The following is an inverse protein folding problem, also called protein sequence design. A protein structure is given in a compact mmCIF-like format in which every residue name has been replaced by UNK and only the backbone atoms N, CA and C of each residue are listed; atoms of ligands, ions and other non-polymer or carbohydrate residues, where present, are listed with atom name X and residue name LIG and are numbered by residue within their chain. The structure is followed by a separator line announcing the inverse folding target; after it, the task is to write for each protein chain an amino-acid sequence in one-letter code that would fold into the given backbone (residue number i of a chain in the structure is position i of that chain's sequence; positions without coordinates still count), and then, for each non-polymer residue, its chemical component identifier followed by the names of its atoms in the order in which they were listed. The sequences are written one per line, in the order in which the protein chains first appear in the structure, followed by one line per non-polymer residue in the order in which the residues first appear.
data_IF_671045745572
#
_entry.id   IF_671045745572
#
_cell.length_a   1.000
_cell.length_b   1.000
_cell.length_c   1.000
_cell.angle_alpha   90.00
_cell.angle_beta   90.00
_cell.angle_gamma   90.00
#
_symmetry.space_group_name_H-M   'P 1'
#
loop_
_entity.id
_entity.type
_entity.pdbx_description
1 polymer ?
#
# COMPACT_ATOMS: atom_id res chain seq x y z
N UNK A 1 8.97 -29.63 -31.90
CA UNK A 1 7.85 -29.05 -30.90
C UNK A 1 8.47 -28.65 -29.73
N UNK A 2 7.99 -28.31 -28.45
CA UNK A 2 7.71 -27.49 -27.50
C UNK A 2 7.90 -26.83 -26.86
N UNK A 3 7.17 -25.36 -27.40
CA UNK A 3 7.60 -23.94 -26.41
C UNK A 3 6.33 -24.20 -25.78
N UNK A 4 6.76 -24.61 -24.10
CA UNK A 4 5.90 -24.10 -23.22
C UNK A 4 5.99 -23.33 -22.05
N UNK A 5 6.39 -21.83 -22.69
CA UNK A 5 7.12 -20.83 -21.92
C UNK A 5 6.17 -20.41 -21.03
N UNK A 6 5.80 -21.26 -19.65
CA UNK A 6 5.31 -20.25 -18.65
C UNK A 6 4.54 -19.22 -19.26
N UNK A 7 3.43 -19.26 -19.05
CA UNK A 7 2.74 -17.58 -19.12
C UNK A 7 2.19 -17.84 -17.59
N UNK A 8 2.72 -17.09 -16.96
CA UNK A 8 2.12 -16.20 -16.00
C UNK A 8 3.35 -15.71 -14.39
N UNK A 9 3.39 -14.51 -13.82
CA UNK A 9 2.20 -13.68 -14.53
C UNK A 9 2.54 -12.12 -14.13
N UNK A 10 2.15 -11.83 -15.42
CA UNK A 10 2.15 -10.12 -15.62
C UNK A 10 1.46 -9.35 -14.46
N UNK A 11 0.48 -10.13 -13.54
CA UNK A 11 -0.39 -9.67 -12.70
C UNK A 11 0.01 -9.05 -11.45
N UNK A 12 1.06 -9.85 -10.93
CA UNK A 12 1.98 -9.50 -9.78
C UNK A 12 3.04 -7.96 -9.84
N UNK A 13 3.01 -7.42 -10.88
CA UNK A 13 3.83 -6.28 -11.17
C UNK A 13 3.14 -4.95 -11.42
N UNK A 14 2.07 -5.07 -11.39
CA UNK A 14 1.32 -3.77 -11.56
C UNK A 14 0.60 -3.48 -10.39
N UNK A 15 0.32 -4.37 -9.20
CA UNK A 15 0.67 -4.11 -7.96
C UNK A 15 1.36 -3.34 -7.10
N UNK A 16 2.45 -3.88 -7.22
CA UNK A 16 3.61 -3.55 -7.04
C UNK A 16 4.04 -1.79 -7.20
N UNK A 17 4.01 -1.95 -8.58
CA UNK A 17 4.12 -0.42 -9.25
C UNK A 17 3.06 0.43 -8.96
N UNK A 18 1.69 0.16 -8.33
CA UNK A 18 0.58 0.71 -8.11
C UNK A 18 1.03 1.56 -6.45
N UNK A 19 1.42 0.06 -5.89
CA UNK A 19 1.74 0.75 -3.87
C UNK A 19 2.79 1.65 -4.35
N UNK A 20 4.40 1.81 -5.04
CA UNK A 20 5.03 2.81 -5.04
C UNK A 20 4.80 3.75 -5.60
N UNK A 21 3.83 4.16 -6.62
CA UNK A 21 3.52 5.52 -7.11
C UNK A 21 2.31 5.67 -5.96
N UNK A 22 1.63 5.65 -5.34
CA UNK A 22 0.99 6.08 -4.33
C UNK A 22 1.79 6.22 -2.82
N UNK A 23 3.20 5.53 -2.43
CA UNK A 23 4.04 6.25 -1.73
C UNK A 23 4.65 7.10 -1.99
N UNK A 24 4.88 7.34 -3.45
CA UNK A 24 5.57 8.74 -3.48
C UNK A 24 4.76 9.52 -4.00
N UNK A 25 3.17 9.69 -3.69
CA UNK A 25 2.18 10.47 -3.74
C UNK A 25 2.02 10.87 -2.36
N UNK A 26 1.72 9.54 -1.57
CA UNK A 26 1.85 10.13 0.28
C UNK A 26 2.88 11.59 0.45
N UNK A 27 4.40 10.73 0.37
CA UNK A 27 5.69 11.67 0.61
C UNK A 27 5.60 13.31 -0.24
N UNK A 28 4.68 13.06 -1.27
CA UNK A 28 4.94 14.48 -1.42
C UNK A 28 3.25 15.62 -0.80
N UNK A 29 2.30 14.51 -0.29
CA UNK A 29 1.14 15.03 0.20
C UNK A 29 1.89 15.55 1.88
N UNK A 30 2.89 14.73 2.54
CA UNK A 30 3.83 14.71 3.93
C UNK A 30 4.05 16.41 4.43
N UNK A 31 4.48 17.13 2.83
CA UNK A 31 4.35 18.82 3.23
C UNK A 31 2.99 19.38 3.81
N UNK A 32 1.79 18.47 3.89
CA UNK A 32 0.52 19.32 4.22
C UNK A 32 0.49 18.16 5.72
N UNK A 33 0.68 17.58 6.18
CA UNK A 33 0.94 16.62 7.46
C UNK A 33 1.06 14.69 7.18
N UNK A 34 0.91 13.94 7.94
CA UNK A 34 1.11 12.14 8.01
C UNK A 34 0.03 12.26 7.24
N UNK A 35 0.76 11.28 6.14
CA UNK A 35 0.04 10.39 5.55
C UNK A 35 0.18 8.73 5.88
N UNK A 36 -1.21 7.91 5.55
CA UNK A 36 -0.60 6.81 5.56
C UNK A 36 -1.03 6.23 4.04
N UNK A 37 -0.26 4.85 2.90
CA UNK A 37 -0.40 4.19 2.48
C UNK A 37 -1.03 2.70 2.88
N UNK A 38 -2.29 2.08 2.87
CA UNK A 38 -2.85 1.03 3.20
C UNK A 38 -3.68 0.51 2.08
N UNK A 39 -3.72 -0.81 2.56
CA UNK A 39 -4.59 -1.86 1.44
C UNK A 39 -6.00 -1.56 2.63
N UNK A 40 -7.42 -1.70 1.74
CA UNK A 40 -8.48 -2.22 2.06
C UNK A 40 -8.77 -3.41 2.15
N UNK A 41 -9.42 -4.31 3.06
CA UNK A 41 -9.95 -5.79 2.72
C UNK A 41 -10.35 -6.11 1.53
N UNK A 42 -10.99 -5.11 1.06
CA UNK A 42 -11.33 -5.60 -0.69
C UNK A 42 -10.32 -5.39 -2.21
N UNK A 43 -8.88 -4.79 -1.09
CA UNK A 43 -7.69 -4.89 -1.92
C UNK A 43 -7.35 -3.75 -2.51
N UNK A 44 -7.96 -2.72 -2.24
CA UNK A 44 -7.62 -1.20 -2.73
C UNK A 44 -7.05 -1.07 -2.33
N UNK A 45 -5.77 -0.34 -2.99
CA UNK A 45 -4.57 0.75 -2.35
C UNK A 45 -4.86 2.36 -2.21
N UNK A 46 -4.99 2.59 -0.72
CA UNK A 46 -5.59 3.79 -0.81
C UNK A 46 -4.70 4.97 -0.11
N UNK A 47 -4.72 6.35 -0.30
CA UNK A 47 -3.96 7.19 0.31
C UNK A 47 -4.33 8.40 1.07
N UNK A 48 -4.65 8.37 2.26
CA UNK A 48 -4.88 8.66 3.73
C UNK A 48 -3.94 9.49 4.39
N UNK A 49 -5.06 10.94 4.92
CA UNK A 49 -4.43 11.11 5.95
C UNK A 49 -4.11 10.34 7.38
N UNK A 50 -3.64 10.30 8.01
CA UNK A 50 -3.54 9.54 9.58
C UNK A 50 -4.38 9.37 10.53
N UNK A 51 -5.03 10.78 10.29
CA UNK A 51 -6.51 10.60 11.10
C UNK A 51 -7.27 9.24 10.91
N UNK A 52 -7.77 9.81 9.52
CA UNK A 52 -8.62 9.01 8.30
C UNK A 52 -8.45 7.47 8.59
N UNK A 53 -7.13 6.97 8.17
CA UNK A 53 -6.57 5.77 7.90
C UNK A 53 -6.78 5.60 9.60
N UNK A 54 -6.10 5.75 10.65
CA UNK A 54 -6.62 5.41 11.80
C UNK A 54 -7.95 5.21 12.55
N UNK A 55 -8.89 5.99 12.09
CA UNK A 55 -10.23 5.44 12.60
C UNK A 55 -11.01 4.69 11.49
N UNK A 56 -10.07 3.76 10.93
CA UNK A 56 -10.74 2.78 10.10
C UNK A 56 -10.28 1.33 10.72
N UNK A 57 -11.18 0.88 10.38
CA UNK A 57 -10.70 -0.99 10.93
C UNK A 57 -10.35 -2.08 9.78
N UNK A 58 -10.31 -1.91 8.73
CA UNK A 58 -10.75 -2.39 7.08
C UNK A 58 -9.36 -1.99 6.70
N UNK A 59 -8.45 -1.53 7.21
CA UNK A 59 -7.32 -1.36 6.21
C UNK A 59 -6.14 -1.74 7.11
N UNK A 60 -5.26 -2.23 6.02
CA UNK A 60 -3.42 -3.03 6.19
C UNK A 60 -2.81 -1.73 5.70
N UNK A 61 -1.85 -1.16 7.11
CA UNK A 61 -1.04 -0.08 6.42
C UNK A 61 -0.06 -0.52 5.88
N UNK A 62 0.96 -0.07 4.97
CA UNK A 62 2.07 -0.53 4.12
C UNK A 62 3.17 0.00 4.09
N UNK A 63 2.94 2.03 3.99
CA UNK A 63 3.72 2.81 4.74
C UNK A 63 3.05 4.03 5.18
N UNK A 64 4.20 5.02 5.88
CA UNK A 64 4.20 5.97 6.82
C UNK A 64 4.62 7.04 6.63
N UNK A 65 4.55 7.70 6.43
CA UNK A 65 4.83 9.44 5.76
C UNK A 65 6.15 9.48 7.35
N UNK A 66 5.81 9.06 8.28
CA UNK A 66 6.66 9.55 9.51
C UNK A 66 7.29 8.57 9.62
N UNK A 67 7.15 6.96 9.77
CA UNK A 67 7.52 5.72 10.21
C UNK A 67 8.21 4.88 9.16
N UNK A 68 8.19 5.52 7.81
CA UNK A 68 8.54 4.79 6.71
C UNK A 68 7.11 3.51 6.23
N UNK A 69 8.31 2.22 5.83
CA UNK A 69 7.50 1.23 5.46
C UNK A 69 6.81 0.12 6.94
N UNK A 70 5.32 -0.19 6.84
CA UNK A 70 4.83 -0.93 7.75
C UNK A 70 4.84 -1.89 7.69
N UNK A 71 5.22 -2.83 8.65
CA UNK A 71 5.11 -4.17 8.70
C UNK A 71 3.85 -5.02 9.62
N UNK A 72 3.30 -4.56 9.38
CA UNK A 72 1.83 -4.99 10.53
C UNK A 72 0.62 -5.73 10.16
N UNK A 73 0.87 -6.89 10.57
CA UNK A 73 -0.28 -8.11 10.60
C UNK A 73 -1.18 -7.64 11.56
N UNK A 74 -1.18 -6.95 12.16
CA UNK A 74 -1.70 -6.77 13.73
C UNK A 74 -0.73 -6.47 14.46
N UNK A 75 -0.73 -5.42 15.16
CA UNK A 75 -0.08 -5.51 16.62
C UNK A 75 -1.01 -6.58 17.42
N UNK A 76 0.11 -7.49 18.22
CA UNK A 76 -0.46 -8.42 19.30
C UNK A 76 -0.57 -7.79 20.34
N UNK A 77 -1.53 -7.88 20.63
CA UNK A 77 -2.36 -7.40 22.03
C UNK A 77 -1.85 -7.67 22.78
#
# INVERSE_FOLDING_TARGET
MNLHEIDAPKHHSTHANKIGHLIKLAIEKSTHGRYIVATSQAGEVLVLPHFNASTRNDLTWVYDTEFGYVFSTKRSA
#
